data_IF_218077729287
#
_entry.id   IF_218077729287
#
_cell.length_a   1.000
_cell.length_b   1.000
_cell.length_c   1.000
_cell.angle_alpha   90.00
_cell.angle_beta   90.00
_cell.angle_gamma   90.00
#
_symmetry.space_group_name_H-M   'P 1'
#
loop_
_entity.id
_entity.type
_entity.pdbx_description
1 polymer ?
#
# COMPACT_ATOMS: atom_id res chain seq x y z
N UNK A 1 -9.08 37.67 10.16
CA UNK A 1 -8.61 37.03 10.98
C UNK A 1 -10.13 35.81 11.66
N UNK A 2 -10.66 34.86 11.15
CA UNK A 2 -10.89 33.71 11.51
C UNK A 2 -10.52 32.19 11.42
N UNK A 3 -9.44 31.90 11.77
CA UNK A 3 -8.90 30.68 11.82
C UNK A 3 -9.40 29.39 12.61
N UNK A 4 -9.45 28.19 11.86
CA UNK A 4 -9.26 26.88 12.96
C UNK A 4 -10.54 26.26 13.54
N UNK A 5 -11.38 26.04 12.78
CA UNK A 5 -12.21 24.87 13.84
C UNK A 5 -12.81 24.16 12.77
N UNK A 6 -12.69 24.24 11.72
CA UNK A 6 -13.63 23.38 10.69
C UNK A 6 -12.96 22.47 10.20
N UNK A 7 -11.76 22.50 10.21
CA UNK A 7 -10.66 21.59 9.25
C UNK A 7 -10.80 19.94 10.35
N UNK A 8 -10.98 20.17 11.62
CA UNK A 8 -11.07 18.67 12.15
C UNK A 8 -11.99 17.68 11.42
N UNK A 9 -13.62 18.41 11.63
CA UNK A 9 -14.68 17.03 10.95
C UNK A 9 -13.89 16.37 9.70
N UNK A 10 -13.47 17.34 8.54
CA UNK A 10 -13.07 16.74 7.06
C UNK A 10 -11.83 15.96 7.48
N UNK A 11 -11.50 15.97 8.24
CA UNK A 11 -9.78 14.98 8.45
C UNK A 11 -10.24 13.84 9.51
N UNK A 12 -11.05 13.78 9.72
CA UNK A 12 -11.93 12.85 10.79
C UNK A 12 -13.08 12.01 9.66
N UNK A 13 -13.60 12.87 8.72
CA UNK A 13 -14.51 11.96 7.83
C UNK A 13 -13.25 10.91 7.14
N UNK A 14 -12.07 11.75 6.42
CA UNK A 14 -11.34 11.03 5.99
C UNK A 14 -10.99 9.70 6.41
N UNK A 15 -10.70 9.90 7.78
CA UNK A 15 -9.74 9.34 8.50
C UNK A 15 -11.27 7.69 8.30
N UNK A 16 -12.29 8.56 8.87
CA UNK A 16 -13.31 7.52 8.73
C UNK A 16 -13.63 6.53 7.83
N UNK A 17 -13.72 7.08 6.41
CA UNK A 17 -13.73 6.51 5.07
C UNK A 17 -12.61 5.91 4.68
N UNK A 18 -11.15 6.24 4.90
CA UNK A 18 -9.91 5.43 5.16
C UNK A 18 -10.40 4.18 5.81
N UNK A 19 -10.76 4.37 6.95
CA UNK A 19 -11.10 2.94 7.87
C UNK A 19 -12.26 2.17 7.30
N UNK A 20 -12.76 2.70 6.57
CA UNK A 20 -14.24 2.06 6.18
C UNK A 20 -14.00 1.10 4.90
N UNK A 21 -12.52 1.94 3.92
CA UNK A 21 -12.24 0.67 3.20
C UNK A 21 -11.31 -0.01 3.53
N UNK A 22 -10.32 0.28 4.83
CA UNK A 22 -9.84 -0.51 5.26
C UNK A 22 -10.68 -1.58 5.96
N UNK A 23 -11.84 -1.32 6.13
CA UNK A 23 -12.78 -2.42 6.87
C UNK A 23 -12.88 -4.26 5.86
N UNK A 24 -13.15 -3.23 4.56
CA UNK A 24 -13.28 -4.53 3.45
C UNK A 24 -12.06 -4.96 3.09
N UNK A 25 -10.67 -4.63 3.09
CA UNK A 25 -9.91 -4.96 3.02
C UNK A 25 -9.15 -5.73 4.41
N UNK A 26 -9.19 -5.12 5.42
CA UNK A 26 -9.35 -6.23 6.93
C UNK A 26 -10.22 -7.10 7.07
N UNK A 27 -11.46 -7.04 6.55
CA UNK A 27 -12.33 -7.97 6.43
C UNK A 27 -11.89 -9.16 6.00
N UNK A 28 -10.81 -9.18 4.66
CA UNK A 28 -10.67 -9.94 3.87
C UNK A 28 -9.36 -10.52 4.37
N UNK A 29 -8.08 -9.55 4.91
CA UNK A 29 -7.54 -9.99 5.23
C UNK A 29 -7.15 -10.69 6.83
N UNK A 30 -8.60 -10.43 7.42
CA UNK A 30 -9.01 -11.24 8.82
C UNK A 30 -8.67 -12.32 8.35
N UNK A 31 -9.70 -13.16 7.86
CA UNK A 31 -10.40 -14.23 6.98
C UNK A 31 -8.37 -14.96 6.50
N UNK A 32 -7.28 -14.74 6.11
CA UNK A 32 -6.52 -14.91 5.63
C UNK A 32 -5.36 -14.62 7.64
N UNK A 33 -5.73 -13.54 8.32
CA UNK A 33 -4.50 -13.41 9.41
C UNK A 33 -5.51 -12.85 10.33
N UNK A 34 -5.32 -14.26 11.75
CA UNK A 34 -5.55 -13.71 13.02
C UNK A 34 -5.40 -12.43 13.29
N UNK A 35 -4.61 -11.75 13.09
CA UNK A 35 -4.88 -10.20 13.82
C UNK A 35 -4.50 -9.04 12.49
N UNK A 36 -5.76 -8.78 11.97
CA UNK A 36 -6.14 -8.39 10.87
C UNK A 36 -6.74 -6.76 10.62
N UNK A 37 -6.00 -5.97 11.36
CA UNK A 37 -6.10 -4.99 11.75
C UNK A 37 -4.89 -3.81 11.32
N UNK A 38 -3.85 -3.76 12.44
CA UNK A 38 -2.73 -3.36 11.68
C UNK A 38 -1.78 -3.59 10.45
N UNK A 39 -2.15 -4.90 10.12
CA UNK A 39 -1.40 -5.46 8.34
C UNK A 39 -2.64 -4.95 7.19
N UNK A 40 -4.04 -4.62 7.68
CA UNK A 40 -4.44 -3.86 6.36
C UNK A 40 -4.21 -2.43 6.30
N UNK A 41 -3.76 -2.01 7.41
CA UNK A 41 -3.27 -0.06 7.00
C UNK A 41 -2.36 -0.45 6.54
N UNK A 42 -1.03 -1.07 6.92
CA UNK A 42 0.17 -1.01 6.18
C UNK A 42 0.10 -1.72 4.53
N UNK A 43 -0.73 -2.33 4.13
CA UNK A 43 -1.14 -3.25 2.60
C UNK A 43 -1.34 -1.73 1.93
N UNK A 44 -2.69 -0.91 2.59
CA UNK A 44 -2.88 0.29 1.79
C UNK A 44 -1.98 1.56 2.10
N UNK A 45 -1.09 1.47 2.78
CA UNK A 45 0.27 2.35 2.58
C UNK A 45 1.15 1.98 1.71
N UNK A 46 1.33 0.67 1.67
CA UNK A 46 2.11 0.11 0.48
C UNK A 46 1.47 0.25 -0.84
N UNK A 47 0.25 -0.04 -1.26
CA UNK A 47 -0.37 0.75 -2.64
C UNK A 47 -0.40 1.98 -2.93
N UNK A 48 -0.53 2.93 -1.61
CA UNK A 48 -0.39 4.20 -1.97
C UNK A 48 1.13 4.56 -2.06
N UNK A 49 1.87 4.17 -1.75
CA UNK A 49 3.61 4.46 -2.04
C UNK A 49 4.06 4.04 -3.31
N UNK A 50 3.32 3.02 -4.17
CA UNK A 50 3.59 1.91 -5.42
C UNK A 50 2.89 3.13 -6.47
N UNK A 51 1.79 3.62 -5.63
CA UNK A 51 0.57 4.85 -6.66
C UNK A 51 1.72 5.65 -6.97
N UNK A 52 2.64 6.26 -5.43
CA UNK A 52 3.33 7.67 -6.02
C UNK A 52 4.79 7.23 -6.53
N UNK A 53 4.94 6.09 -6.64
CA UNK A 53 6.46 4.96 -7.32
C UNK A 53 6.23 3.54 -7.78
N UNK A 54 6.04 3.38 -8.75
CA UNK A 54 6.44 1.94 -9.43
C UNK A 54 7.48 1.76 -9.58
N UNK A 55 7.51 0.32 -9.35
CA UNK A 55 9.17 -0.89 -9.26
C UNK A 55 9.65 -0.38 -7.67
N UNK A 56 9.01 -0.13 -6.92
CA UNK A 56 10.00 -0.34 -5.55
C UNK A 56 10.12 -1.69 -5.21
N UNK A 57 11.45 -2.07 -4.46
CA UNK A 57 11.56 -2.84 -3.63
C UNK A 57 10.95 -3.09 -2.11
N UNK A 58 10.98 -3.96 -1.59
CA UNK A 58 10.23 -4.16 -0.37
C UNK A 58 11.52 -3.58 0.85
N UNK A 59 13.14 -3.20 0.23
CA UNK A 59 13.46 -2.81 1.34
C UNK A 59 13.41 -1.07 1.01
N UNK A 60 13.10 -0.53 -0.36
CA UNK A 60 12.25 0.75 -0.58
C UNK A 60 10.96 1.08 0.32
N UNK A 61 10.11 0.07 0.10
CA UNK A 61 9.02 0.40 1.07
C UNK A 61 9.14 0.65 2.28
N UNK A 62 10.24 -0.77 2.92
CA UNK A 62 10.18 -0.63 4.25
C UNK A 62 10.79 1.15 4.80
N UNK A 63 11.94 1.60 3.95
CA UNK A 63 12.30 2.75 4.49
C UNK A 63 11.09 3.97 4.27
N UNK A 64 10.35 3.92 3.24
CA UNK A 64 9.29 5.10 3.23
C UNK A 64 8.58 4.68 4.33
N UNK A 65 7.77 3.65 4.64
CA UNK A 65 6.85 3.30 5.32
C UNK A 65 6.96 3.40 6.96
N UNK A 66 8.64 3.26 7.28
CA UNK A 66 8.92 3.22 8.59
C UNK A 66 8.65 1.86 9.10
N UNK A 67 8.58 0.28 8.60
CA UNK A 67 7.88 -0.64 9.15
C UNK A 67 8.83 -2.05 9.18
N UNK A 68 8.60 -2.82 9.90
CA UNK A 68 9.18 -3.78 9.85
C UNK A 68 9.49 -4.65 8.39
N UNK A 69 10.53 -4.79 8.28
CA UNK A 69 10.64 -5.61 7.06
C UNK A 69 9.17 -6.94 6.94
N UNK A 70 9.53 -7.69 7.51
CA UNK A 70 8.38 -8.72 7.60
C UNK A 70 7.33 -8.30 7.91
N UNK A 71 6.36 -7.18 8.26
CA UNK A 71 5.25 -6.71 8.24
C UNK A 71 5.10 -5.93 6.71
N UNK A 72 6.23 -5.30 6.28
CA UNK A 72 6.07 -5.19 4.79
C UNK A 72 6.08 -6.37 3.71
N UNK A 73 6.67 -7.10 4.00
CA UNK A 73 6.82 -8.18 3.16
C UNK A 73 5.37 -9.11 2.92
N UNK A 74 5.14 -8.95 4.20
CA UNK A 74 3.70 -9.83 4.31
C UNK A 74 2.33 -8.88 3.65
N UNK A 75 2.10 -7.44 3.50
CA UNK A 75 1.40 -6.96 3.06
C UNK A 75 1.39 -7.18 1.64
N UNK A 76 2.72 -7.15 1.20
CA UNK A 76 3.28 -7.44 0.24
C UNK A 76 2.63 -8.71 -0.54
N UNK A 77 3.03 -10.35 -0.30
CA UNK A 77 2.10 -11.17 -0.52
C UNK A 77 0.83 -10.70 -0.42
N UNK A 78 0.26 -10.34 0.53
CA UNK A 78 -1.41 -10.61 0.41
C UNK A 78 -2.13 -9.14 -0.81
N UNK A 79 -1.01 -8.52 -0.94
CA UNK A 79 -1.73 -8.18 -2.30
C UNK A 79 -1.13 -8.16 -3.62
N UNK A 80 -0.33 -8.58 -3.52
CA UNK A 80 0.18 -10.13 -4.85
C UNK A 80 -1.28 -11.16 -5.09
N UNK A 81 -1.73 -11.97 -3.77
CA UNK A 81 -2.98 -12.59 -3.80
C UNK A 81 -4.03 -12.12 -4.28
N UNK A 82 -4.08 -10.65 -4.07
CA UNK A 82 -5.41 -10.13 -4.83
C UNK A 82 -4.99 -9.93 -5.75
N UNK A 83 -4.42 -9.82 -6.15
CA UNK A 83 -3.75 -9.12 -7.88
C UNK A 83 -3.77 -7.74 -7.91
N UNK A 84 -3.53 -7.36 -6.98
CA UNK A 84 -3.73 -5.41 -6.39
C UNK A 84 -2.21 -5.09 -6.94
N UNK A 85 -1.26 -6.01 -6.69
CA UNK A 85 0.06 -5.86 -7.53
C UNK A 85 0.74 -6.68 -8.02
N UNK A 86 1.33 -6.78 -8.91
CA UNK A 86 2.94 -7.41 -9.92
C UNK A 86 3.62 -6.95 -9.43
N UNK A 87 4.86 -8.19 -9.67
CA UNK A 87 6.17 -8.41 -8.90
C UNK A 87 6.79 -8.90 -10.44
N UNK A 88 7.83 -7.89 -10.52
CA UNK A 88 9.18 -8.07 -11.64
C UNK A 88 10.65 -8.63 -10.85
N UNK A 89 10.86 -9.60 -11.44
CA UNK A 89 12.29 -10.07 -11.09
C UNK A 89 13.68 -9.66 -11.73
N UNK A 90 14.51 -8.34 -11.25
CA UNK A 90 15.27 -8.12 -12.62
C UNK A 90 17.03 -8.97 -11.85
N UNK A 91 17.45 -9.49 -12.96
CA UNK A 91 18.96 -10.19 -12.27
C UNK A 91 19.31 -9.09 -12.64
N UNK A 92 20.46 -8.81 -11.66
CA UNK A 92 21.66 -7.69 -11.71
C UNK A 92 23.24 -9.22 -11.86
N UNK A 93 23.54 -8.78 -13.30
CA UNK A 93 24.67 -9.13 -13.40
C UNK A 93 25.95 -8.32 -13.50
N UNK A 94 26.65 -8.26 -12.52
CA UNK A 94 28.03 -7.92 -12.26
C UNK A 94 29.24 -8.04 -13.41
N UNK A 95 29.66 -6.93 -14.14
CA UNK A 95 30.61 -7.47 -15.14
C UNK A 95 31.47 -7.99 -14.74
N UNK A 96 31.36 -9.62 -15.60
CA UNK A 96 32.38 -10.71 -15.56
C UNK A 96 32.00 -11.99 -15.01
N UNK A 97 30.65 -12.51 -15.79
CA UNK A 97 30.29 -13.48 -15.53
C UNK A 97 30.25 -14.23 -13.57
N UNK A 98 28.59 -14.08 -13.35
CA UNK A 98 27.75 -14.67 -12.42
C UNK A 98 26.37 -13.94 -12.46
N UNK A 99 25.43 -14.61 -12.08
CA UNK A 99 24.03 -13.53 -11.44
C UNK A 99 24.42 -13.83 -9.93
N UNK A 100 24.78 -12.11 -10.01
CA UNK A 100 25.07 -11.99 -8.20
C UNK A 100 24.09 -11.76 -7.39
N UNK A 101 23.08 -10.57 -7.68
CA UNK A 101 21.69 -10.51 -7.17
C UNK A 101 20.36 -10.92 -8.19
N UNK A 102 19.61 -11.20 -7.54
CA UNK A 102 18.07 -10.55 -8.02
C UNK A 102 17.17 -9.70 -7.02
N UNK A 103 16.78 -8.68 -7.89
CA UNK A 103 16.02 -8.20 -6.76
C UNK A 103 14.50 -7.90 -7.23
N UNK A 104 13.84 -8.12 -6.74
CA UNK A 104 12.22 -8.03 -6.20
C UNK A 104 11.37 -6.41 -6.99
N UNK A 105 11.12 -6.17 -7.76
CA UNK A 105 10.06 -4.93 -7.85
C UNK A 105 8.66 -5.31 -8.04
N UNK A 106 7.76 -4.12 -7.15
CA UNK A 106 6.46 -4.64 -7.03
C UNK A 106 6.10 -3.13 -7.82
N UNK A 107 4.76 -3.19 -8.23
CA UNK A 107 4.21 -2.04 -8.99
C UNK A 107 2.94 -2.58 -9.04
N UNK A 108 1.30 -1.28 -9.30
CA UNK A 108 0.39 -1.52 -9.24
C UNK A 108 -0.18 -2.46 -10.40
N UNK A 109 -0.87 -3.25 -10.39
CA UNK A 109 -1.44 -3.73 -11.77
C UNK A 109 -2.61 -2.50 -11.90
N UNK A 110 -3.50 -3.18 -12.98
CA UNK A 110 -4.65 -1.87 -13.45
C UNK A 110 -5.88 -2.24 -11.85
N UNK A 111 -6.06 -3.15 -11.82
CA UNK A 111 -6.81 -3.67 -10.75
C UNK A 111 -6.67 -2.84 -9.22
N UNK A 112 -4.99 -2.74 -9.11
CA UNK A 112 -4.81 -1.98 -7.83
C UNK A 112 -4.63 -0.37 -7.90
N UNK A 113 -4.95 0.06 -9.15
CA UNK A 113 -4.50 1.65 -9.51
C UNK A 113 -6.33 2.47 -9.18
N UNK A 114 -7.45 1.32 -9.45
CA UNK A 114 -8.44 1.68 -9.84
C UNK A 114 -9.12 1.55 -8.40
N UNK A 115 -8.18 0.44 -7.49
CA UNK A 115 -8.67 0.41 -6.11
C UNK A 115 -8.24 1.88 -5.65
N UNK A 116 -7.50 2.18 -5.76
CA UNK A 116 -6.40 3.76 -4.83
C UNK A 116 -7.36 4.81 -6.04
N UNK A 117 -7.93 4.93 -7.35
CA UNK A 117 -7.69 6.56 -7.49
C UNK A 117 -9.49 5.91 -6.73
N UNK A 118 -10.48 5.27 -6.65
CA UNK A 118 -11.58 4.85 -5.66
C UNK A 118 -11.36 5.22 -4.42
N UNK A 119 -10.19 4.94 -3.46
CA UNK A 119 -9.75 5.15 -2.35
C UNK A 119 -9.42 6.87 -2.49
N UNK A 120 -8.94 7.45 -3.11
CA UNK A 120 -8.76 8.88 -3.26
C UNK A 120 -9.74 9.10 -3.57
N UNK A 121 -10.85 9.35 -4.31
CA UNK A 121 -12.05 9.79 -4.80
C UNK A 121 -13.34 10.24 -3.36
N UNK A 122 -12.89 8.89 -3.02
CA UNK A 122 -14.06 8.97 -1.77
C UNK A 122 -13.46 10.09 -0.68
N UNK A 123 -12.51 9.90 -0.52
CA UNK A 123 -11.59 10.46 -0.12
C UNK A 123 -11.84 12.62 -0.20
N UNK A 124 -11.68 12.77 -1.19
CA UNK A 124 -11.72 13.63 -1.96
C UNK A 124 -13.32 14.25 -1.84
N UNK A 125 -14.36 13.67 -2.21
CA UNK A 125 -15.48 13.87 -2.31
C UNK A 125 -16.55 13.89 -0.81
N UNK A 126 -15.69 13.62 0.31
CA UNK A 126 -15.85 13.51 1.79
C UNK A 126 -15.28 14.86 2.39
N UNK A 127 -14.48 15.83 1.42
CA UNK A 127 -13.66 16.76 1.82
C UNK A 127 -14.18 18.27 1.61
N UNK A 128 -15.62 17.49 0.14
CA UNK A 128 -16.40 19.00 -0.25
C UNK A 128 -17.66 18.80 0.09
#
# INVERSE_FOLDING_TARGET
MNNSFDNISDVSSIIIQTILATRNLNRELRKEYKNGTKQGYLAIYVLFSLYKRQGASCYDLQKTLHAHYYDVQRALDCLLKQNLISIEVIKIKASNQKIVKSQKLYSLTGKGKSLINELIDRVYCSIL
#
